data_IF_112848990462
#
_entry.id   IF_112848990462
#
_cell.length_a   1.000
_cell.length_b   1.000
_cell.length_c   1.000
_cell.angle_alpha   90.00
_cell.angle_beta   90.00
_cell.angle_gamma   90.00
#
_symmetry.space_group_name_H-M   'P 1'
#
loop_
_entity.id
_entity.type
_entity.pdbx_description
1 polymer ?
#
# COMPACT_ATOMS: atom_id res chain seq x y z
N UNK A 1 -68.43 32.76 23.47
CA UNK A 1 -68.56 31.24 23.37
C UNK A 1 -67.56 30.96 21.91
N UNK A 2 -68.65 30.02 20.86
CA UNK A 2 -68.05 29.85 19.68
C UNK A 2 -67.35 31.04 18.96
N UNK A 3 -67.96 32.04 18.45
CA UNK A 3 -66.75 33.26 18.27
C UNK A 3 -65.74 33.38 18.48
N UNK A 4 -65.68 33.05 20.35
CA UNK A 4 -64.24 33.04 20.62
C UNK A 4 -63.05 32.29 20.84
N UNK A 5 -64.21 30.91 20.69
CA UNK A 5 -62.67 29.90 20.42
C UNK A 5 -62.45 30.01 19.06
N UNK A 6 -63.03 29.88 17.80
CA UNK A 6 -62.92 30.53 16.40
C UNK A 6 -61.54 31.92 16.78
N UNK A 7 -61.36 32.42 17.49
CA UNK A 7 -60.34 33.60 17.69
C UNK A 7 -59.26 32.77 18.54
N UNK A 8 -59.39 31.99 18.91
CA UNK A 8 -58.38 32.00 20.27
C UNK A 8 -57.71 30.46 19.18
N UNK A 9 -58.40 29.59 18.42
CA UNK A 9 -57.73 28.19 17.59
C UNK A 9 -57.00 29.35 16.62
N UNK A 10 -57.36 30.21 15.99
CA UNK A 10 -56.85 31.29 14.91
C UNK A 10 -55.45 31.81 15.58
N UNK A 11 -54.94 32.22 16.23
CA UNK A 11 -54.27 32.33 17.26
C UNK A 11 -53.49 31.54 17.39
N UNK A 12 -53.96 30.86 18.04
CA UNK A 12 -53.00 29.08 18.35
C UNK A 12 -52.70 28.53 17.23
N UNK A 13 -53.24 28.06 15.86
CA UNK A 13 -52.76 28.03 14.96
C UNK A 13 -51.44 29.11 14.08
N UNK A 14 -51.73 30.48 13.96
CA UNK A 14 -50.56 31.73 13.54
C UNK A 14 -49.32 31.25 14.34
N UNK A 15 -49.64 31.46 16.13
CA UNK A 15 -48.37 30.68 16.60
C UNK A 15 -47.54 29.48 16.00
N UNK A 16 -48.45 28.16 16.17
CA UNK A 16 -47.68 27.00 15.90
C UNK A 16 -47.06 27.13 14.49
N UNK A 17 -47.64 27.66 13.67
CA UNK A 17 -47.06 28.14 12.25
C UNK A 17 -45.71 28.94 12.45
N UNK A 18 -45.70 30.01 13.23
CA UNK A 18 -44.29 31.01 12.90
C UNK A 18 -43.49 30.26 14.15
N UNK A 19 -43.43 29.10 15.04
CA UNK A 19 -42.81 28.26 15.82
C UNK A 19 -42.06 27.33 14.96
N UNK A 20 -43.18 26.75 14.05
CA UNK A 20 -42.65 25.97 13.23
C UNK A 20 -41.66 26.04 12.35
N UNK A 21 -41.62 27.60 11.82
CA UNK A 21 -40.70 28.27 10.66
C UNK A 21 -39.34 28.81 11.04
N UNK A 22 -39.37 29.37 12.66
CA UNK A 22 -38.93 29.31 13.64
C UNK A 22 -37.78 28.43 13.52
N UNK A 23 -38.17 27.12 14.17
CA UNK A 23 -37.64 26.11 14.11
C UNK A 23 -36.80 25.13 12.81
N UNK A 24 -37.47 25.23 11.75
CA UNK A 24 -36.64 25.34 10.68
C UNK A 24 -35.82 26.04 10.31
N UNK A 25 -35.85 27.08 10.43
CA UNK A 25 -34.71 28.11 10.01
C UNK A 25 -33.37 27.95 11.00
N UNK A 26 -33.47 27.54 12.66
CA UNK A 26 -32.75 27.02 13.34
C UNK A 26 -32.04 25.71 12.72
N UNK A 27 -32.96 25.31 12.58
CA UNK A 27 -32.20 23.46 12.13
C UNK A 27 -31.32 23.60 10.91
N UNK A 28 -31.84 24.64 9.82
CA UNK A 28 -30.75 24.68 8.78
C UNK A 28 -29.88 25.67 9.06
N UNK A 29 -29.46 26.76 10.16
CA UNK A 29 -28.59 27.22 10.80
C UNK A 29 -27.72 26.30 11.35
N UNK A 30 -28.20 25.38 12.03
CA UNK A 30 -27.29 24.34 12.73
C UNK A 30 -26.81 23.64 11.50
N UNK A 31 -27.69 23.28 10.78
CA UNK A 31 -27.05 21.95 9.50
C UNK A 31 -25.73 22.80 8.72
N UNK A 32 -25.69 24.32 8.47
CA UNK A 32 -25.04 24.96 8.15
C UNK A 32 -23.60 25.01 8.27
N UNK A 33 -23.98 25.47 10.22
CA UNK A 33 -22.62 25.50 10.94
C UNK A 33 -21.96 23.96 11.19
N UNK A 34 -22.80 23.13 10.92
CA UNK A 34 -21.70 21.50 11.37
C UNK A 34 -21.18 21.32 10.08
N UNK A 35 -21.88 21.67 8.80
CA UNK A 35 -21.19 21.24 7.53
C UNK A 35 -19.86 22.40 7.54
N UNK A 36 -20.22 23.63 8.04
CA UNK A 36 -18.59 24.39 7.99
C UNK A 36 -17.72 23.92 8.96
N UNK A 37 -18.19 23.17 9.86
CA UNK A 37 -17.29 22.77 11.25
C UNK A 37 -17.29 21.06 10.53
N UNK A 38 -17.10 20.27 9.91
CA UNK A 38 -16.79 19.58 9.05
C UNK A 38 -15.91 19.68 8.20
N UNK A 39 -16.44 20.50 7.31
CA UNK A 39 -15.10 21.10 6.27
C UNK A 39 -13.90 21.81 6.85
N UNK A 40 -13.97 22.97 7.73
CA UNK A 40 -12.86 23.10 8.77
C UNK A 40 -11.76 21.81 9.35
N UNK A 41 -12.51 20.73 9.99
CA UNK A 41 -11.69 19.78 10.45
C UNK A 41 -11.04 19.08 9.40
N UNK A 42 -11.90 18.47 8.28
CA UNK A 42 -11.09 18.33 7.04
C UNK A 42 -9.79 19.02 6.71
N UNK A 43 -10.21 20.48 6.68
CA UNK A 43 -8.94 21.16 6.37
C UNK A 43 -7.87 20.98 7.49
N UNK A 44 -7.82 21.02 8.66
CA UNK A 44 -6.90 20.51 9.26
C UNK A 44 -6.44 19.63 9.35
N UNK A 45 -6.84 18.68 8.92
CA UNK A 45 -6.66 17.53 8.79
C UNK A 45 -5.53 17.25 7.54
N UNK A 46 -5.97 17.78 6.99
CA UNK A 46 -4.73 17.72 5.63
C UNK A 46 -3.58 18.61 5.94
N UNK A 47 -4.09 19.48 6.84
CA UNK A 47 -2.62 20.83 6.83
C UNK A 47 -1.89 19.66 7.52
N UNK A 48 -2.03 19.08 8.81
CA UNK A 48 -1.88 18.21 9.78
C UNK A 48 -0.26 17.53 8.58
N UNK A 49 -1.75 16.28 7.85
CA UNK A 49 -1.07 15.42 7.38
C UNK A 49 0.03 15.86 6.16
N UNK A 50 -0.40 17.39 5.52
CA UNK A 50 0.99 18.18 4.99
C UNK A 50 2.50 18.30 5.95
N UNK A 51 1.81 18.61 7.16
CA UNK A 51 3.37 19.03 7.48
C UNK A 51 3.91 17.81 8.10
N UNK A 52 3.41 16.66 8.70
CA UNK A 52 3.80 15.26 9.07
C UNK A 52 4.82 14.75 7.59
N UNK A 53 4.24 14.82 6.55
CA UNK A 53 4.84 14.88 5.20
C UNK A 53 6.00 15.42 4.73
N UNK A 54 5.81 17.17 5.05
CA UNK A 54 7.19 17.54 4.73
C UNK A 54 7.93 17.84 5.76
N UNK A 55 7.76 17.44 6.96
CA UNK A 55 8.57 16.68 8.39
C UNK A 55 9.90 15.54 7.34
N UNK A 56 8.73 14.04 7.38
CA UNK A 56 9.27 13.18 6.65
C UNK A 56 10.26 13.38 5.79
N UNK A 57 9.79 14.82 4.57
CA UNK A 57 10.97 14.70 3.82
C UNK A 57 11.95 15.32 3.77
N UNK A 58 11.42 16.07 5.08
CA UNK A 58 12.87 16.96 5.27
C UNK A 58 14.18 15.71 6.07
N UNK A 59 13.28 14.94 6.89
CA UNK A 59 14.49 14.08 7.58
C UNK A 59 14.95 12.84 7.03
N UNK A 60 14.33 12.60 5.66
CA UNK A 60 14.78 11.69 4.34
C UNK A 60 16.07 12.44 3.91
N UNK A 61 15.29 13.72 3.43
CA UNK A 61 16.91 14.23 2.53
C UNK A 61 18.20 14.57 3.70
N UNK A 62 18.01 14.99 4.98
CA UNK A 62 18.70 15.22 5.67
C UNK A 62 19.69 13.93 6.00
N UNK A 63 19.11 12.64 5.63
CA UNK A 63 19.91 11.14 6.17
C UNK A 63 20.36 11.29 4.59
N UNK A 64 19.58 11.06 2.98
CA UNK A 64 20.62 10.93 1.82
C UNK A 64 21.15 12.13 1.40
N UNK A 65 21.49 13.18 2.24
CA UNK A 65 22.88 14.51 1.89
C UNK A 65 23.73 13.85 2.73
N UNK A 66 23.71 13.23 3.79
CA UNK A 66 24.72 12.58 4.55
C UNK A 66 25.73 11.71 3.68
N UNK A 67 24.74 10.46 3.35
CA UNK A 67 25.11 9.28 2.68
C UNK A 67 25.74 10.17 1.52
N UNK A 68 25.37 11.00 0.70
CA UNK A 68 25.61 11.12 -0.62
C UNK A 68 27.54 11.76 -0.43
N UNK A 69 27.58 13.11 1.26
CA UNK A 69 28.59 13.58 1.46
C UNK A 69 29.64 12.63 1.70
N UNK A 70 29.25 11.45 2.44
CA UNK A 70 29.98 10.18 3.14
C UNK A 70 30.81 9.55 1.86
N UNK A 71 29.69 9.10 0.64
CA UNK A 71 30.33 8.56 -0.07
C UNK A 71 31.13 8.95 -1.19
N UNK A 72 30.66 10.92 -1.35
CA UNK A 72 31.66 11.92 -1.84
C UNK A 72 33.02 11.82 -1.32
N UNK A 73 33.42 10.95 -0.29
CA UNK A 73 34.33 11.73 1.18
C UNK A 73 36.04 11.13 0.11
N UNK A 74 35.99 10.08 -0.65
CA UNK A 74 36.73 9.22 -1.32
C UNK A 74 37.04 8.24 -0.35
N UNK A 75 36.61 8.02 1.05
CA UNK A 75 36.70 7.41 1.74
C UNK A 75 36.67 5.63 1.95
N UNK A 76 35.69 5.15 0.21
CA UNK A 76 35.11 3.79 -0.26
C UNK A 76 36.14 3.41 -1.07
N UNK A 77 36.65 2.12 -1.51
CA UNK A 77 36.91 1.88 -2.87
C UNK A 77 36.26 2.25 -3.80
N UNK A 78 36.33 2.74 -5.28
CA UNK A 78 35.45 2.71 -6.33
C UNK A 78 34.48 1.86 -6.74
N UNK A 79 34.44 0.70 -6.70
CA UNK A 79 33.37 -0.10 -6.64
C UNK A 79 32.30 -0.27 -5.89
N UNK A 80 32.63 0.05 -4.15
CA UNK A 80 31.71 0.42 -3.51
C UNK A 80 31.02 1.82 -2.94
N UNK A 81 31.95 2.51 -3.71
CA UNK A 81 31.36 3.97 -3.69
C UNK A 81 29.95 3.95 -4.73
N UNK A 82 30.47 3.61 -6.15
CA UNK A 82 30.02 3.62 -7.10
C UNK A 82 27.88 2.73 -6.40
N UNK A 83 28.48 1.65 -6.04
CA UNK A 83 27.37 0.77 -5.40
C UNK A 83 26.48 1.71 -4.58
N UNK A 84 27.29 1.93 -3.86
CA UNK A 84 26.10 3.03 -2.60
C UNK A 84 25.87 4.30 -3.53
N UNK A 85 26.25 5.13 -4.49
CA UNK A 85 25.96 6.05 -4.83
C UNK A 85 24.37 5.40 -5.64
N UNK A 86 24.54 4.53 -6.30
CA UNK A 86 23.64 3.94 -7.49
C UNK A 86 22.59 3.44 -6.03
N UNK A 87 22.39 3.07 -4.95
CA UNK A 87 21.84 2.69 -4.41
C UNK A 87 21.02 3.84 -3.27
N UNK A 88 21.26 4.84 -2.76
CA UNK A 88 21.09 5.97 -2.56
C UNK A 88 20.39 6.83 -3.40
N UNK A 89 20.81 6.91 -4.28
CA UNK A 89 20.18 7.59 -5.97
C UNK A 89 18.65 6.99 -6.27
N UNK A 90 18.53 5.62 -6.12
CA UNK A 90 17.73 5.11 -6.35
C UNK A 90 16.32 4.99 -5.58
N UNK A 91 16.91 5.13 -4.40
CA UNK A 91 15.91 5.61 -3.13
C UNK A 91 15.32 6.84 -3.21
N UNK A 92 16.17 7.49 -4.05
CA UNK A 92 15.69 9.36 -3.93
C UNK A 92 14.81 9.16 -5.21
N UNK A 93 15.11 8.36 -6.12
CA UNK A 93 14.01 8.70 -7.17
C UNK A 93 12.77 7.37 -6.92
N UNK A 94 13.50 6.31 -6.06
CA UNK A 94 11.96 5.92 -5.52
C UNK A 94 11.09 6.62 -5.10
N UNK A 95 11.37 7.25 -4.48
CA UNK A 95 10.24 8.13 -3.73
C UNK A 95 9.44 9.16 -4.15
N UNK A 96 9.89 9.64 -5.34
CA UNK A 96 9.29 10.43 -6.69
C UNK A 96 9.62 11.80 -5.67
N UNK A 97 10.38 11.98 -5.22
CA UNK A 97 10.92 13.37 -4.53
C UNK A 97 11.98 13.98 -5.46
N UNK A 98 11.27 15.33 -5.90
CA UNK A 98 12.39 16.28 -6.43
C UNK A 98 12.56 17.98 -5.32
N UNK A 99 13.30 18.18 -5.74
CA UNK A 99 13.71 19.30 -5.55
C UNK A 99 12.18 20.52 -5.13
N UNK A 100 10.77 20.25 -5.91
CA UNK A 100 9.69 20.86 -5.65
C UNK A 100 8.76 20.25 -4.80
N UNK A 101 9.30 19.20 -4.38
CA UNK A 101 8.48 18.49 -3.11
C UNK A 101 8.94 19.16 -2.08
N UNK A 102 9.76 20.17 -1.98
CA UNK A 102 10.19 20.93 -0.55
C UNK A 102 9.54 21.70 -0.71
N UNK A 103 9.34 22.39 1.04
CA UNK A 103 8.55 23.97 1.15
C UNK A 103 9.97 24.89 1.04
N UNK A 104 10.62 24.29 1.81
CA UNK A 104 11.77 25.36 2.45
C UNK A 104 13.13 25.06 1.13
N UNK A 105 13.62 26.61 0.96
CA UNK A 105 14.70 26.73 0.08
C UNK A 105 15.59 25.77 0.77
N UNK A 106 16.11 25.87 1.81
CA UNK A 106 17.07 25.14 2.74
C UNK A 106 17.19 23.26 1.76
N UNK A 107 16.25 22.85 2.19
CA UNK A 107 15.66 21.77 1.87
C UNK A 107 16.02 21.10 0.47
N UNK A 108 15.64 22.12 -0.19
CA UNK A 108 16.02 22.00 -1.73
C UNK A 108 17.41 22.01 -2.10
N UNK A 109 18.33 22.90 -1.45
CA UNK A 109 19.71 23.18 -1.71
C UNK A 109 20.13 21.84 -1.38
N UNK A 110 19.73 21.23 -0.14
CA UNK A 110 20.36 19.97 0.30
C UNK A 110 19.83 18.64 -0.68
N UNK A 111 18.90 18.62 -1.40
CA UNK A 111 18.34 17.82 -2.02
C UNK A 111 19.74 17.97 -3.60
N UNK A 112 19.52 19.09 -3.90
CA UNK A 112 20.82 19.72 -5.44
C UNK A 112 21.90 19.14 -4.72
N UNK A 113 22.78 19.49 -3.98
CA UNK A 113 23.86 18.54 -3.30
C UNK A 113 23.89 17.54 -3.15
N UNK A 114 22.65 16.79 -2.99
CA UNK A 114 22.62 15.52 -2.64
C UNK A 114 23.06 14.86 -3.98
N UNK A 115 22.49 15.00 -4.78
CA UNK A 115 22.19 14.33 -5.98
C UNK A 115 23.47 14.96 -6.99
N UNK A 116 23.69 15.88 -6.88
CA UNK A 116 24.86 16.57 -7.77
C UNK A 116 26.53 15.52 -7.07
N UNK A 117 26.53 15.61 -5.79
CA UNK A 117 27.49 14.59 -5.21
C UNK A 117 27.49 13.00 -5.79
N UNK A 118 26.45 12.35 -5.84
CA UNK A 118 25.91 11.30 -6.31
C UNK A 118 26.00 11.09 -7.65
N UNK A 119 26.44 12.04 -8.99
CA UNK A 119 26.09 12.26 -9.95
C UNK A 119 27.52 12.14 -10.35
N UNK A 120 27.80 13.03 -9.23
CA UNK A 120 29.78 13.24 -9.61
C UNK A 120 30.82 11.46 -9.67
N UNK A 121 30.26 11.06 -8.55
CA UNK A 121 30.97 9.33 -8.08
C UNK A 121 30.27 8.52 -9.40
N UNK A 122 29.11 8.42 -9.85
CA UNK A 122 28.38 7.57 -10.54
C UNK A 122 29.23 8.08 -12.22
N UNK A 123 29.46 9.60 -12.40
CA UNK A 123 30.29 9.96 -13.65
C UNK A 123 31.97 9.56 -13.51
N UNK A 124 32.91 10.14 -12.48
CA UNK A 124 33.92 10.04 -12.45
C UNK A 124 34.42 8.32 -12.20
N UNK A 125 33.40 7.50 -12.26
CA UNK A 125 33.51 6.12 -12.00
C UNK A 125 34.34 5.15 -13.84
N UNK A 126 35.18 4.48 -13.50
CA UNK A 126 35.70 3.91 -14.37
C UNK A 126 34.43 2.51 -14.73
N UNK A 127 35.16 2.27 -16.41
CA UNK A 127 34.61 1.41 -16.80
C UNK A 127 33.61 0.13 -16.25
N UNK A 128 35.05 -0.47 -15.67
CA UNK A 128 35.42 -1.78 -14.80
C UNK A 128 34.22 -1.66 -13.81
N UNK A 129 34.61 -0.14 -12.53
CA UNK A 129 33.47 -0.20 -11.90
C UNK A 129 32.19 0.01 -12.02
N UNK A 130 31.75 0.53 -13.18
CA UNK A 130 30.26 0.60 -13.58
C UNK A 130 29.79 -0.59 -14.00
N UNK A 131 30.93 -1.59 -14.82
CA UNK A 131 29.93 -2.60 -14.98
C UNK A 131 30.49 -3.51 -13.35
N UNK A 132 30.59 -3.75 -12.44
CA UNK A 132 30.75 -4.54 -11.43
C UNK A 132 29.83 -3.79 -10.39
N UNK A 133 30.01 -2.69 -10.48
CA UNK A 133 28.64 -2.14 -9.46
C UNK A 133 27.33 -2.09 -10.05
N UNK A 134 27.55 -2.41 -11.52
CA UNK A 134 25.98 -2.55 -11.78
C UNK A 134 25.15 -3.76 -11.35
N UNK A 135 26.40 -4.60 -11.68
CA UNK A 135 25.82 -6.56 -11.81
C UNK A 135 25.72 -6.64 -10.34
N UNK A 136 26.02 -5.79 -9.12
CA UNK A 136 25.76 -5.71 -8.09
C UNK A 136 24.57 -4.88 -7.58
N UNK A 137 24.36 -3.88 -8.22
CA UNK A 137 23.20 -3.26 -8.20
C UNK A 137 21.95 -4.11 -8.67
N UNK A 138 21.98 -4.76 -9.81
CA UNK A 138 20.76 -5.67 -10.19
C UNK A 138 20.76 -6.35 -9.52
N UNK A 139 21.50 -7.54 -9.14
CA UNK A 139 21.00 -8.61 -7.82
C UNK A 139 20.52 -8.11 -6.35
N UNK A 140 20.94 -6.73 -6.31
CA UNK A 140 20.62 -6.14 -5.23
C UNK A 140 18.78 -6.07 -5.04
N UNK A 141 18.86 -4.88 -6.39
CA UNK A 141 17.44 -4.85 -6.68
C UNK A 141 16.73 -6.13 -6.99
N UNK A 142 16.78 -7.13 -7.66
CA UNK A 142 16.28 -8.25 -7.34
C UNK A 142 15.88 -9.01 -6.52
N UNK A 143 16.41 -9.45 -5.28
CA UNK A 143 16.19 -9.50 -3.55
C UNK A 143 15.02 -8.42 -3.26
N UNK A 144 15.65 -7.11 -3.61
CA UNK A 144 14.45 -6.54 -2.67
C UNK A 144 12.80 -6.52 -3.76
N UNK A 145 12.85 -6.72 -4.96
CA UNK A 145 11.53 -6.68 -5.92
C UNK A 145 10.94 -8.27 -5.26
N UNK A 146 11.80 -9.44 -4.59
CA UNK A 146 11.18 -10.41 -4.51
C UNK A 146 10.76 -10.53 -3.03
N UNK A 147 10.99 -9.75 -2.23
CA UNK A 147 10.88 -9.11 -0.92
C UNK A 147 9.38 -8.66 -0.85
N UNK A 148 9.90 -7.54 -1.42
CA UNK A 148 8.46 -6.46 -1.79
C UNK A 148 6.88 -7.13 -2.38
N UNK A 149 7.39 -8.37 -3.38
CA UNK A 149 6.57 -9.22 -4.04
C UNK A 149 5.55 -10.11 -2.60
N UNK A 150 6.56 -10.39 -1.73
CA UNK A 150 6.11 -11.69 -0.95
C UNK A 150 5.25 -10.28 0.01
N UNK A 151 6.00 -9.27 0.69
CA UNK A 151 4.86 -8.36 1.18
C UNK A 151 3.45 -8.13 1.10
N UNK A 152 3.75 -7.81 -0.40
CA UNK A 152 2.28 -7.89 -0.95
C UNK A 152 1.31 -8.86 -0.89
N UNK A 153 1.76 -10.21 -1.05
CA UNK A 153 1.11 -10.88 -0.66
C UNK A 153 1.00 -11.35 0.37
N UNK A 154 1.39 -11.20 1.55
CA UNK A 154 1.01 -11.29 2.99
C UNK A 154 0.06 -10.45 2.95
N UNK A 155 -0.06 -8.74 3.10
CA UNK A 155 -0.93 -8.13 2.82
C UNK A 155 -2.32 -8.82 2.04
N UNK A 156 -2.53 -8.97 1.36
CA UNK A 156 -3.73 -9.56 0.36
C UNK A 156 -3.77 -11.06 1.84
N UNK A 157 -3.74 -11.65 1.82
CA UNK A 157 -3.51 -13.13 3.07
C UNK A 157 -4.36 -12.46 4.62
N UNK A 158 -3.59 -11.41 4.89
CA UNK A 158 -3.77 -10.91 5.79
C UNK A 158 -5.36 -9.88 5.68
N UNK A 159 -5.73 -9.68 4.84
CA UNK A 159 -7.01 -9.08 4.68
C UNK A 159 -7.55 -10.06 3.54
N UNK A 160 -7.79 -11.25 3.82
CA UNK A 160 -8.43 -12.20 2.94
C UNK A 160 -9.71 -11.76 2.60
N UNK A 161 -10.33 -11.75 3.81
CA UNK A 161 -11.75 -12.05 3.64
C UNK A 161 -12.27 -10.02 2.73
N UNK A 162 -11.37 -9.34 3.02
CA UNK A 162 -12.15 -8.29 2.04
C UNK A 162 -11.60 -8.40 0.38
N UNK A 163 -10.66 -8.86 0.34
CA UNK A 163 -9.94 -9.54 -1.30
C UNK A 163 -9.86 -10.60 -1.86
N UNK A 164 -10.59 -11.69 -1.09
CA UNK A 164 -11.15 -12.93 -1.97
C UNK A 164 -11.50 -13.25 -3.23
N UNK A 165 -12.51 -12.05 -3.37
CA UNK A 165 -13.16 -11.92 -4.62
C UNK A 165 -12.36 -11.44 -5.98
N UNK A 166 -11.01 -10.83 -5.11
CA UNK A 166 -9.65 -10.56 -6.29
C UNK A 166 -8.99 -11.66 -6.35
N UNK A 167 -8.29 -11.88 -7.77
CA UNK A 167 -6.84 -13.24 -7.51
C UNK A 167 -5.89 -11.50 -7.96
N UNK A 168 -4.70 -11.95 -7.62
CA UNK A 168 -3.68 -11.22 -7.76
C UNK A 168 -3.29 -12.07 -8.85
N UNK A 169 -2.52 -11.45 -10.46
CA UNK A 169 -1.81 -11.74 -10.90
C UNK A 169 -0.27 -11.32 -11.12
N UNK A 170 0.30 -12.03 -11.27
CA UNK A 170 1.92 -11.25 -11.28
C UNK A 170 1.80 -10.44 -12.73
N UNK A 171 2.31 -9.28 -12.91
CA UNK A 171 2.41 -8.45 -13.97
C UNK A 171 3.67 -7.54 -13.97
N UNK A 172 5.29 -8.17 -14.23
CA UNK A 172 6.42 -7.54 -14.28
C UNK A 172 6.51 -7.33 -12.12
N UNK A 173 6.82 -6.23 -12.10
CA UNK A 173 6.57 -6.13 -10.71
C UNK A 173 5.65 -5.37 -9.68
N UNK A 174 4.53 -5.72 -10.13
CA UNK A 174 3.42 -5.39 -9.59
C UNK A 174 2.74 -6.88 -9.96
N UNK A 175 1.57 -6.80 -8.55
CA UNK A 175 0.30 -7.63 -8.51
C UNK A 175 -1.29 -6.73 -9.33
N UNK A 176 -1.44 -7.45 -10.49
CA UNK A 176 -2.70 -7.06 -11.14
C UNK A 176 -3.96 -7.42 -10.12
N UNK A 177 -4.96 -6.45 -9.66
CA UNK A 177 -6.12 -7.22 -8.85
C UNK A 177 -7.09 -7.92 -10.57
N UNK A 178 -7.65 -9.24 -10.48
CA UNK A 178 -8.39 -9.60 -11.83
C UNK A 178 -9.56 -10.05 -10.65
N UNK A 179 -10.84 -10.08 -11.12
CA UNK A 179 -11.80 -10.09 -10.61
C UNK A 179 -11.77 -12.27 -10.54
N UNK A 180 -11.57 -12.75 -9.24
CA UNK A 180 -11.45 -14.19 -9.37
C UNK A 180 -12.60 -15.04 -9.68
N UNK A 181 -11.92 -15.84 -10.56
CA UNK A 181 -12.65 -16.98 -11.12
C UNK A 181 -13.59 -17.70 -10.05
N UNK A 182 -13.50 -17.63 -8.98
CA UNK A 182 -14.63 -17.61 -7.43
C UNK A 182 -15.56 -16.74 -7.42
N UNK A 183 -15.19 -15.25 -7.59
CA UNK A 183 -16.79 -14.38 -7.86
C UNK A 183 -17.16 -14.66 -8.83
N UNK A 184 -16.47 -15.00 -10.27
CA UNK A 184 -17.46 -15.24 -11.11
C UNK A 184 -18.45 -16.29 -10.92
N UNK A 185 -17.76 -17.47 -10.16
CA UNK A 185 -18.46 -18.63 -9.70
C UNK A 185 -19.59 -18.65 -8.66
N UNK A 186 -19.49 -17.66 -7.87
CA UNK A 186 -20.04 -17.30 -6.80
C UNK A 186 -21.88 -16.48 -7.50
N UNK A 187 -21.24 -15.43 -8.37
CA UNK A 187 -22.35 -14.70 -9.35
C UNK A 187 -22.81 -15.42 -9.57
N UNK A 188 -22.46 -16.65 -10.67
CA UNK A 188 -23.05 -17.26 -11.29
C UNK A 188 -24.02 -18.37 -10.43
N UNK A 189 -23.61 -18.82 -9.18
CA UNK A 189 -24.07 -20.05 -8.48
C UNK A 189 -25.27 -19.05 -7.86
N UNK A 190 -25.46 -17.80 -7.25
CA UNK A 190 -26.53 -17.20 -6.95
C UNK A 190 -27.42 -16.93 -8.23
N UNK A 191 -27.24 -16.64 -8.83
CA UNK A 191 -28.24 -16.78 -10.22
C UNK A 191 -29.19 -17.97 -10.55
N UNK A 192 -28.15 -19.03 -10.50
CA UNK A 192 -28.78 -20.60 -10.51
C UNK A 192 -29.89 -20.51 -9.16
N UNK A 193 -29.85 -20.33 -7.97
CA UNK A 193 -30.25 -20.57 -7.05
C UNK A 193 -31.61 -19.78 -6.72
N UNK A 194 -31.71 -18.66 -7.41
CA UNK A 194 -32.63 -17.84 -7.76
C UNK A 194 -33.43 -18.09 -8.54
N UNK A 195 -33.26 -18.63 -10.06
CA UNK A 195 -34.35 -19.06 -10.70
C UNK A 195 -34.86 -20.76 -10.98
N UNK A 196 -33.98 -21.45 -9.81
CA UNK A 196 -34.58 -22.53 -9.92
C UNK A 196 -34.70 -23.23 -7.92
N UNK A 197 -35.98 -23.06 -7.45
CA UNK A 197 -36.22 -23.73 -5.88
C UNK A 197 -35.52 -24.99 -5.81
N UNK A 198 -34.82 -25.70 -5.97
CA UNK A 198 -34.44 -26.99 -5.46
C UNK A 198 -34.69 -26.98 -4.05
N UNK A 199 -35.02 -28.64 -4.00
CA UNK A 199 -35.60 -29.15 -2.51
C UNK A 199 -34.35 -29.06 -0.93
N UNK A 200 -34.65 -28.63 -0.58
CA UNK A 200 -33.02 -27.98 1.05
C UNK A 200 -32.58 -28.97 0.86
N UNK A 201 -32.54 -30.32 0.80
CA UNK A 201 -31.48 -31.79 0.53
C UNK A 201 -30.91 -31.51 -0.45
N UNK A 202 -31.41 -30.83 -1.71
CA UNK A 202 -30.51 -30.96 -2.72
C UNK A 202 -29.48 -29.68 -2.99
N UNK A 203 -30.22 -28.19 -2.33
CA UNK A 203 -29.49 -27.13 -2.21
C UNK A 203 -28.62 -27.81 -1.32
N UNK A 204 -28.66 -28.66 -0.03
CA UNK A 204 -27.34 -28.38 0.57
C UNK A 204 -25.87 -29.34 0.17
N UNK A 205 -26.35 -30.49 -0.71
CA UNK A 205 -25.71 -30.98 -1.72
C UNK A 205 -24.86 -30.06 -2.59
N UNK A 206 -25.75 -29.59 -3.63
CA UNK A 206 -25.12 -28.35 -4.41
C UNK A 206 -24.08 -27.60 -3.65
N UNK A 207 -24.19 -26.84 -2.28
CA UNK A 207 -23.90 -26.06 -1.59
C UNK A 207 -22.19 -26.53 -1.38
N UNK A 208 -22.54 -28.26 -1.11
CA UNK A 208 -20.89 -28.94 -0.50
C UNK A 208 -20.62 -28.94 -2.05
N UNK A 209 -20.29 -29.73 -3.16
CA UNK A 209 -20.03 -29.55 -4.18
C UNK A 209 -19.57 -28.31 -5.24
N UNK A 210 -19.98 -27.46 -4.48
CA UNK A 210 -19.43 -25.84 -5.28
C UNK A 210 -18.98 -25.49 -4.03
N UNK A 211 -18.79 -25.90 -2.65
CA UNK A 211 -17.72 -26.08 -1.97
C UNK A 211 -16.61 -26.29 -1.96
N UNK A 212 -16.02 -27.91 -2.51
CA UNK A 212 -15.42 -28.64 -2.97
C UNK A 212 -14.38 -28.04 -4.01
N UNK A 213 -15.56 -27.71 -5.00
CA UNK A 213 -15.07 -27.49 -6.47
C UNK A 213 -14.18 -25.91 -6.35
N UNK A 214 -14.89 -25.10 -5.53
CA UNK A 214 -13.90 -24.03 -4.48
C UNK A 214 -12.67 -24.01 -4.34
N UNK A 215 -12.80 -25.18 -3.52
CA UNK A 215 -11.66 -25.07 -2.84
C UNK A 215 -10.55 -25.82 -3.70
N UNK A 216 -10.92 -26.37 -4.70
CA UNK A 216 -9.72 -27.24 -5.85
C UNK A 216 -9.34 -25.70 -6.83
N UNK A 217 -10.10 -25.10 -7.22
CA UNK A 217 -10.28 -23.96 -8.08
C UNK A 217 -8.99 -22.63 -7.16
N UNK A 218 -9.39 -21.86 -5.69
CA UNK A 218 -8.75 -21.86 -4.86
C UNK A 218 -6.98 -21.88 -5.03
N UNK A 219 -6.86 -23.46 -5.03
CA UNK A 219 -5.29 -24.19 -4.65
C UNK A 219 -4.58 -23.72 -6.27
N UNK A 220 -5.47 -23.88 -7.31
CA UNK A 220 -5.13 -23.77 -8.71
C UNK A 220 -4.72 -22.09 -8.69
N UNK A 221 -5.53 -21.06 -8.42
CA UNK A 221 -5.58 -19.82 -8.81
C UNK A 221 -4.10 -19.06 -7.61
N UNK A 222 -4.66 -20.13 -6.71
CA UNK A 222 -3.45 -19.25 -5.59
C UNK A 222 -1.77 -20.02 -6.03
N UNK A 223 -1.84 -21.31 -6.32
CA UNK A 223 -0.77 -21.92 -6.62
C UNK A 223 0.47 -21.26 -7.68
N UNK A 224 -0.35 -20.56 -8.81
CA UNK A 224 0.75 -19.75 -9.65
C UNK A 224 0.82 -18.47 -8.71
N UNK A 225 0.41 -17.89 -8.07
CA UNK A 225 0.84 -16.79 -6.88
C UNK A 225 1.90 -17.51 -6.23
N UNK A 226 1.70 -18.43 -5.45
CA UNK A 226 2.98 -18.81 -4.45
C UNK A 226 4.26 -19.53 -4.90
N UNK A 227 3.72 -19.93 -6.35
CA UNK A 227 4.58 -20.31 -7.23
C UNK A 227 5.69 -19.02 -7.57
N UNK A 228 5.22 -18.04 -7.86
CA UNK A 228 5.87 -16.90 -8.26
C UNK A 228 6.61 -16.33 -7.00
N UNK A 229 6.43 -16.59 -5.77
CA UNK A 229 6.72 -15.53 -4.34
C UNK A 229 7.87 -17.13 -3.90
N UNK A 230 7.77 -18.18 -4.33
CA UNK A 230 8.57 -19.38 -4.12
C UNK A 230 8.20 -20.04 -2.72
N UNK A 231 7.12 -20.08 -2.31
CA UNK A 231 6.18 -20.55 -1.81
C UNK A 231 6.11 -22.18 -1.98
N UNK A 232 6.08 -22.92 -0.93
CA UNK A 232 5.49 -24.18 -1.53
C UNK A 232 4.17 -24.59 -1.21
N UNK A 233 3.51 -24.85 -2.10
CA UNK A 233 1.95 -25.01 -2.25
C UNK A 233 1.38 -26.00 -1.16
N UNK A 234 2.22 -27.39 -1.15
CA UNK A 234 1.89 -28.57 -0.52
C UNK A 234 0.54 -28.85 0.31
N UNK A 235 0.55 -27.75 1.84
CA UNK A 235 0.01 -27.71 2.70
C UNK A 235 -0.93 -26.44 2.84
N UNK A 236 -1.33 -25.98 1.71
CA UNK A 236 -1.67 -24.92 1.89
C UNK A 236 -3.43 -25.10 0.68
N UNK A 237 -4.18 -25.82 2.01
CA UNK A 237 -5.50 -25.59 1.26
C UNK A 237 -7.09 -25.50 1.74
N UNK A 238 -7.65 -24.67 1.09
CA UNK A 238 -9.11 -24.40 1.93
C UNK A 238 -8.91 -22.39 2.01
N UNK A 239 -10.33 -22.45 2.84
CA UNK A 239 -10.81 -21.11 3.26
C UNK A 239 -9.84 -20.72 4.53
N UNK A 240 -9.51 -22.18 5.37
CA UNK A 240 -8.74 -21.86 6.86
C UNK A 240 -7.42 -21.29 6.28
N UNK A 241 -7.29 -21.14 5.23
CA UNK A 241 -5.68 -21.19 4.49
C UNK A 241 -5.14 -19.96 5.05
N UNK A 242 -5.68 -18.44 4.88
CA UNK A 242 -5.09 -16.93 5.58
C UNK A 242 -3.82 -17.54 6.51
N UNK A 243 -4.36 -17.93 7.65
CA UNK A 243 -2.91 -18.06 8.53
C UNK A 243 -2.14 -18.83 8.43
N UNK A 244 -2.43 -19.78 7.73
CA UNK A 244 -1.09 -20.86 7.27
C UNK A 244 -0.46 -20.05 6.01
N UNK A 245 -1.09 -19.41 5.02
CA UNK A 245 -0.12 -18.70 4.17
C UNK A 245 0.19 -17.71 4.43
N UNK A 246 -0.04 -16.90 5.20
CA UNK A 246 0.46 -15.96 5.73
C UNK A 246 1.89 -16.14 6.43
N UNK A 247 1.75 -17.42 7.13
CA UNK A 247 3.07 -17.81 8.16
C UNK A 247 4.42 -18.47 7.07
N UNK A 248 3.46 -18.85 6.12
CA UNK A 248 4.57 -19.19 5.02
C UNK A 248 5.18 -18.60 3.94
N UNK A 249 4.75 -17.26 3.75
CA UNK A 249 4.66 -16.32 3.15
C UNK A 249 6.12 -15.70 4.08
N UNK A 250 5.45 -15.12 5.20
CA UNK A 250 6.28 -14.41 6.42
C UNK A 250 7.53 -15.52 6.56
N UNK A 251 7.64 -16.95 6.74
CA UNK A 251 8.60 -17.64 6.78
C UNK A 251 9.38 -17.60 5.50
N UNK A 252 9.14 -17.39 4.22
CA UNK A 252 9.90 -17.02 3.14
C UNK A 252 10.31 -15.81 2.80
N UNK A 253 9.68 -14.72 3.60
CA UNK A 253 10.05 -13.26 3.15
C UNK A 253 11.33 -13.50 4.27
N UNK A 254 11.38 -13.77 5.30
CA UNK A 254 12.44 -14.45 6.40
C UNK A 254 13.64 -15.28 5.46
N UNK A 255 13.92 -16.39 5.05
CA UNK A 255 14.40 -16.49 3.75
C UNK A 255 14.85 -15.98 3.24
N UNK A 256 14.56 -15.17 2.47
CA UNK A 256 15.12 -14.17 1.26
C UNK A 256 15.66 -12.91 2.07
N UNK A 257 15.30 -12.34 3.24
CA UNK A 257 15.93 -11.32 3.83
C UNK A 257 17.67 -12.03 4.83
N UNK A 258 17.10 -13.09 4.93
CA UNK A 258 18.80 -14.03 5.45
C UNK A 258 19.69 -14.03 4.26
N UNK A 259 19.01 -14.11 2.86
CA UNK A 259 19.94 -14.38 1.51
C UNK A 259 20.31 -13.18 1.08
N UNK A 260 19.42 -12.10 1.08
CA UNK A 260 19.73 -10.59 1.04
C UNK A 260 21.10 -10.14 1.97
N UNK A 261 20.66 -10.32 3.42
CA UNK A 261 21.97 -10.06 4.50
C UNK A 261 23.07 -11.35 4.11
N UNK A 262 23.03 -12.16 3.42
CA UNK A 262 24.83 -12.90 3.20
C UNK A 262 25.43 -12.68 1.90
N UNK A 263 24.32 -11.96 0.70
CA UNK A 263 24.87 -11.07 -0.16
C UNK A 263 25.66 -9.84 -0.06
N UNK A 264 24.91 -8.99 0.55
CA UNK A 264 25.64 -7.87 1.24
C UNK A 264 27.15 -7.78 2.17
N UNK A 265 27.14 -9.19 3.31
CA UNK A 265 28.52 -9.52 3.64
C UNK A 265 29.21 -10.04 2.58
N UNK A 266 29.13 -11.19 1.74
CA UNK A 266 29.64 -11.81 0.88
C UNK A 266 30.45 -10.82 -0.21
N UNK A 267 30.08 -10.05 -0.76
CA UNK A 267 30.12 -8.68 -1.37
C UNK A 267 30.75 -7.63 -1.31
N UNK A 268 29.76 -6.87 -0.34
CA UNK A 268 30.28 -5.27 -0.29
C UNK A 268 29.83 -4.88 0.95
N UNK A 269 30.21 -5.71 2.03
CA UNK A 269 29.86 -5.66 3.30
C UNK A 269 29.87 -3.67 3.88
N UNK A 270 30.80 -3.10 3.06
CA UNK A 270 30.80 -1.67 3.32
C UNK A 270 29.53 -0.61 3.26
N UNK A 271 28.94 -1.00 2.24
CA UNK A 271 27.96 -0.15 2.15
C UNK A 271 26.48 -0.97 2.68
N UNK A 272 26.39 -1.74 3.66
CA UNK A 272 25.20 -2.21 4.03
C UNK A 272 24.38 -1.10 5.05
N UNK A 273 25.18 -0.24 5.47
CA UNK A 273 24.72 0.85 6.01
C UNK A 273 23.71 1.99 5.15
N UNK A 274 23.97 1.49 3.71
CA UNK A 274 23.40 2.55 2.66
C UNK A 274 21.62 2.05 2.21
N UNK A 275 21.71 1.23 2.52
CA UNK A 275 20.67 -0.01 2.36
C UNK A 275 19.88 -0.55 3.42
N UNK A 276 19.51 0.28 4.44
CA UNK A 276 18.84 0.81 4.81
C UNK A 276 17.29 -0.41 5.10
N UNK A 277 16.93 -1.11 6.10
CA UNK A 277 15.57 -1.50 6.02
C UNK A 277 14.54 -0.90 5.49
N UNK A 278 13.20 -1.59 4.95
CA UNK A 278 11.91 -0.83 4.85
C UNK A 278 11.11 -0.80 5.72
#
# INVERSE_FOLDING_TARGET
MYKEQKKTNKILSEQTKFNSKVAKENFELQNKQNAELERQTFLLEQEQRNREYQKYLRDFIFEMKKFAEEIGSGKYSEIPAYAAARIVKSRIEAEGISSQSFEQIQDKEFYSQAIESLDKVLENSSSKTITEGDLYFEKYQTFLRSIAKKEIAKDYFVNWAKNFLFTFQPAGDEFKRKLSPLAIGLFSASVVLTFFPLPIVGGIFALSVTFIWLQKRIVRDYSALFSSISVSTNSIQGILVAPKAVKAIEDSITESESELRKFRQSNLPEIEKYELPR
#
